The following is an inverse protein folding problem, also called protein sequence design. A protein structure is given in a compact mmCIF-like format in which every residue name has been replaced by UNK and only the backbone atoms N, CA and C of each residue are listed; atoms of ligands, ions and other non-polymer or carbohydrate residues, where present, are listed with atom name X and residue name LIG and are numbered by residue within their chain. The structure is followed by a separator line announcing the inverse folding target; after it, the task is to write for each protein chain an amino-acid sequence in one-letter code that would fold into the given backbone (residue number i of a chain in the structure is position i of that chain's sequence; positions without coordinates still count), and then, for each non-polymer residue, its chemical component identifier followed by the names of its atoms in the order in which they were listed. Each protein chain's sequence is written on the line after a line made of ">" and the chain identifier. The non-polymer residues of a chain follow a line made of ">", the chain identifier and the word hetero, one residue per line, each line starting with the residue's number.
data_IF_677319162758
#
_entry.id   IF_677319162758
#
_cell.length_a   1.000
_cell.length_b   1.000
_cell.length_c   1.000
_cell.angle_alpha   90.00
_cell.angle_beta   90.00
_cell.angle_gamma   90.00
#
_symmetry.space_group_name_H-M   'P 1'
#
loop_
_entity.id
_entity.type
_entity.pdbx_description
1 polymer ?
#
# COMPACT_ATOMS: atom_id res chain seq x y z
N UNK A 1 15.90 1.30 13.06
CA UNK A 1 14.73 2.33 12.79
C UNK A 1 14.19 3.25 13.68
N UNK A 2 13.90 4.46 12.83
CA UNK A 2 13.17 5.55 13.78
C UNK A 2 11.83 5.60 13.21
N UNK A 3 11.23 6.42 13.96
CA UNK A 3 10.07 7.08 14.12
C UNK A 3 9.67 8.01 14.01
N UNK A 4 9.19 9.00 13.42
CA UNK A 4 8.47 10.50 14.07
C UNK A 4 6.73 10.20 13.96
N UNK A 5 5.97 11.12 14.37
CA UNK A 5 4.89 10.73 14.60
C UNK A 5 4.23 12.48 14.94
N UNK A 6 3.18 13.12 14.28
CA UNK A 6 2.79 14.24 14.67
C UNK A 6 1.42 14.23 14.90
N UNK A 7 0.68 14.54 15.72
CA UNK A 7 -0.90 14.27 15.70
C UNK A 7 -1.51 15.65 15.96
N UNK A 8 -2.13 16.14 15.69
CA UNK A 8 -3.26 17.83 16.02
C UNK A 8 -4.64 17.24 16.13
N UNK A 9 -5.12 17.00 17.70
CA UNK A 9 -6.37 16.93 17.54
C UNK A 9 -6.83 17.24 18.94
N UNK A 10 -8.36 16.40 19.25
CA UNK A 10 -9.06 16.89 20.69
C UNK A 10 -9.62 15.68 20.67
N UNK A 11 -9.72 15.73 21.80
CA UNK A 11 -10.71 14.33 22.70
C UNK A 11 -10.73 14.09 23.99
N UNK A 12 -11.38 12.85 24.44
CA UNK A 12 -12.01 13.44 26.46
C UNK A 12 -9.99 12.06 26.48
N UNK A 13 -9.72 12.36 27.35
CA UNK A 13 -8.92 11.62 27.78
C UNK A 13 -9.24 10.69 28.58
N UNK A 14 -8.73 9.58 28.35
CA UNK A 14 -8.32 7.88 28.92
C UNK A 14 -9.27 7.43 27.59
N UNK A 15 -10.09 8.21 26.63
CA UNK A 15 -11.10 7.55 25.72
C UNK A 15 -10.74 7.85 24.44
N UNK A 16 -9.75 6.68 23.74
CA UNK A 16 -9.10 6.48 22.80
C UNK A 16 -9.90 6.89 21.05
N UNK A 17 -11.74 6.45 21.55
CA UNK A 17 -12.23 6.48 20.64
C UNK A 17 -13.39 8.06 20.58
N UNK A 18 -12.79 8.62 21.09
CA UNK A 18 -13.31 9.86 21.02
C UNK A 18 -12.60 11.29 20.51
N UNK A 19 -11.13 11.06 19.86
CA UNK A 19 -10.37 11.72 19.59
C UNK A 19 -10.98 11.91 17.45
N UNK A 20 -10.87 13.12 17.66
CA UNK A 20 -11.08 14.09 16.16
C UNK A 20 -9.60 14.53 15.86
N UNK A 21 -9.02 14.48 14.45
CA UNK A 21 -8.15 15.01 14.23
C UNK A 21 -6.62 14.66 12.89
N UNK A 22 -5.62 15.30 12.39
CA UNK A 22 -5.02 15.15 11.76
C UNK A 22 -3.56 14.58 12.20
N UNK A 23 -2.38 13.64 11.31
CA UNK A 23 -1.60 13.45 12.10
C UNK A 23 -0.83 12.96 10.66
N UNK A 24 0.59 13.36 10.69
CA UNK A 24 1.78 13.03 9.97
C UNK A 24 2.50 11.58 11.09
N UNK A 25 3.00 10.48 9.74
CA UNK A 25 4.05 9.61 10.53
C UNK A 25 5.03 9.63 9.38
N UNK A 26 6.27 9.24 9.76
CA UNK A 26 7.55 8.78 9.06
C UNK A 26 8.38 7.91 9.96
N UNK A 27 8.42 6.87 9.07
CA UNK A 27 9.37 5.60 9.60
C UNK A 27 10.53 5.41 8.71
N UNK A 28 11.56 5.45 9.19
CA UNK A 28 13.17 5.20 8.60
C UNK A 28 13.65 3.97 8.87
N UNK A 29 14.24 3.15 7.93
CA UNK A 29 15.62 2.18 8.44
C UNK A 29 14.96 0.96 9.33
N UNK A 30 13.69 0.90 9.21
CA UNK A 30 12.69 -0.24 9.94
C UNK A 30 13.12 -1.46 8.74
N UNK A 31 12.60 -2.84 9.37
CA UNK A 31 13.09 -3.79 8.64
C UNK A 31 11.47 -4.68 8.52
N UNK A 32 10.39 -3.98 7.75
CA UNK A 32 9.10 -3.95 7.64
C UNK A 32 8.80 -5.70 7.35
N UNK A 33 9.73 -6.62 6.82
CA UNK A 33 9.21 -7.68 6.64
C UNK A 33 9.25 -8.68 7.99
N UNK A 34 10.33 -7.95 9.16
CA UNK A 34 9.95 -8.80 10.43
C UNK A 34 8.69 -8.46 11.26
N UNK A 35 7.83 -7.65 10.74
CA UNK A 35 6.47 -6.99 11.00
C UNK A 35 5.25 -8.34 10.77
N UNK A 36 4.65 -8.68 11.70
CA UNK A 36 3.70 -9.91 11.34
C UNK A 36 2.86 -9.33 10.38
N UNK A 37 2.19 -8.64 10.57
CA UNK A 37 1.72 -8.18 9.16
C UNK A 37 1.57 -7.91 7.68
N UNK A 38 3.14 -8.32 7.42
CA UNK A 38 4.10 -8.19 6.23
C UNK A 38 4.19 -9.63 5.92
N UNK A 39 4.26 -10.43 7.14
CA UNK A 39 4.19 -11.59 6.99
C UNK A 39 3.40 -12.52 5.78
N UNK A 40 2.16 -12.03 5.63
CA UNK A 40 0.89 -12.43 5.59
C UNK A 40 1.66 -12.14 3.36
N UNK A 41 2.07 -10.74 3.42
CA UNK A 41 2.22 -10.39 2.08
C UNK A 41 3.48 -11.23 1.48
N UNK A 42 4.46 -11.53 2.11
CA UNK A 42 5.32 -12.30 2.21
C UNK A 42 4.65 -13.75 1.25
N UNK A 43 4.25 -14.47 2.46
CA UNK A 43 3.71 -15.85 1.53
C UNK A 43 2.60 -15.19 0.04
N UNK A 44 2.43 -13.87 0.13
CA UNK A 44 1.73 -14.02 -1.38
C UNK A 44 2.56 -13.71 -2.37
N UNK A 45 3.32 -12.61 -2.43
CA UNK A 45 4.32 -12.29 -3.30
C UNK A 45 5.20 -13.42 -3.60
N UNK A 46 5.50 -14.26 -2.65
CA UNK A 46 6.11 -15.91 -2.95
C UNK A 46 5.48 -17.30 -3.71
N UNK A 47 4.63 -16.55 -3.16
CA UNK A 47 2.83 -17.60 -4.23
C UNK A 47 2.84 -17.71 -5.68
N UNK A 48 2.92 -16.01 -6.07
CA UNK A 48 3.35 -14.93 -7.26
C UNK A 48 4.58 -15.29 -7.62
N UNK A 49 5.43 -15.59 -7.45
CA UNK A 49 6.75 -15.94 -7.97
C UNK A 49 7.52 -14.51 -7.75
N UNK A 50 7.41 -13.95 -6.67
CA UNK A 50 8.10 -12.77 -6.34
C UNK A 50 9.06 -12.54 -5.53
N UNK A 51 10.15 -12.09 -6.16
CA UNK A 51 11.51 -12.12 -4.26
C UNK A 51 11.19 -11.44 -3.60
N UNK A 52 10.60 -11.29 -2.79
CA UNK A 52 10.56 -10.67 -1.06
C UNK A 52 11.29 -10.19 -1.52
N UNK A 53 12.89 -10.62 -0.76
CA UNK A 53 13.70 -10.59 0.10
C UNK A 53 14.57 -9.16 -0.88
N UNK A 54 14.20 -9.16 -1.99
CA UNK A 54 15.30 -8.19 -2.66
C UNK A 54 14.24 -7.09 -2.91
N UNK A 55 12.56 -6.78 -2.83
CA UNK A 55 12.06 -5.62 -2.51
C UNK A 55 12.63 -4.85 -1.42
N UNK A 56 13.23 -5.00 -0.46
CA UNK A 56 13.44 -4.84 0.74
C UNK A 56 12.56 -3.52 0.81
N UNK A 57 11.94 -3.38 1.81
CA UNK A 57 11.16 -2.13 2.35
C UNK A 57 11.48 -1.36 3.75
N UNK A 58 11.71 -0.36 3.76
CA UNK A 58 12.82 0.10 4.91
C UNK A 58 11.95 1.59 5.39
N UNK A 59 11.27 1.83 4.82
CA UNK A 59 11.05 3.48 4.93
C UNK A 59 8.86 3.40 4.73
N UNK A 60 8.72 4.11 5.33
CA UNK A 60 7.33 4.40 5.38
C UNK A 60 6.44 5.82 5.90
N UNK A 61 5.66 6.38 4.83
CA UNK A 61 5.30 7.86 5.69
C UNK A 61 4.03 8.35 4.93
N UNK A 62 3.41 9.05 5.39
CA UNK A 62 2.13 9.56 5.41
C UNK A 62 1.46 10.37 6.17
N UNK A 63 0.19 10.93 5.95
CA UNK A 63 -1.00 11.19 6.78
C UNK A 63 -1.82 10.38 7.18
N UNK A 64 -3.17 10.83 8.23
CA UNK A 64 -3.91 10.12 8.78
C UNK A 64 -4.72 11.10 9.07
N UNK A 65 -6.12 10.88 9.45
CA UNK A 65 -7.18 11.68 9.46
C UNK A 65 -7.95 10.38 10.88
N UNK A 66 -8.43 11.63 11.97
CA UNK A 66 -8.65 10.48 13.16
C UNK A 66 -10.11 11.51 13.33
N UNK A 67 -11.34 10.39 13.02
CA UNK A 67 -12.59 10.56 13.30
C UNK A 67 -12.87 9.38 14.43
N UNK A 68 -13.06 9.51 15.60
CA UNK A 68 -13.64 9.03 16.71
C UNK A 68 -12.52 7.29 16.55
N UNK A 69 -13.49 6.66 16.50
CA UNK A 69 -12.97 5.36 16.06
C UNK A 69 -12.28 4.82 14.94
N UNK A 70 -12.23 5.93 13.76
CA UNK A 70 -12.01 5.46 12.27
C UNK A 70 -10.48 5.93 12.44
N UNK A 71 -9.70 4.99 11.80
CA UNK A 71 -7.93 6.33 11.26
C UNK A 71 -8.65 6.14 9.90
N UNK A 72 -8.19 7.03 9.42
CA UNK A 72 -8.37 7.26 7.69
C UNK A 72 -6.85 7.61 7.13
N UNK A 73 -6.60 6.56 6.52
CA UNK A 73 -5.26 6.61 5.56
C UNK A 73 -5.58 6.80 4.24
N UNK A 74 -5.40 8.33 3.90
CA UNK A 74 -5.53 8.77 2.37
C UNK A 74 -4.68 8.50 1.14
N UNK A 75 -3.19 8.76 2.08
CA UNK A 75 -1.94 7.98 1.00
C UNK A 75 -0.57 7.15 2.13
N UNK A 76 -0.78 5.93 2.38
CA UNK A 76 0.44 5.51 3.07
C UNK A 76 1.45 5.14 2.00
N UNK A 77 2.17 5.73 2.11
CA UNK A 77 3.36 5.38 1.21
C UNK A 77 4.63 4.12 2.31
N UNK A 78 4.77 2.96 1.46
CA UNK A 78 6.35 2.41 2.04
C UNK A 78 6.88 2.01 0.76
N UNK A 79 8.33 2.54 1.26
CA UNK A 79 9.54 2.49 0.02
C UNK A 79 10.67 1.35 0.71
N UNK A 80 10.86 0.98 -0.51
CA UNK A 80 12.22 -0.37 -0.47
C UNK A 80 13.10 0.62 -1.54
N UNK A 81 14.32 -0.27 -1.74
CA UNK A 81 15.09 0.51 -2.52
C UNK A 81 15.08 0.70 -4.31
N UNK A 82 14.25 -0.62 -4.87
CA UNK A 82 13.79 -1.19 -6.03
C UNK A 82 12.26 -1.01 -6.14
N UNK A 83 11.26 -0.49 -4.96
CA UNK A 83 9.90 -0.34 -5.70
C UNK A 83 9.51 0.39 -4.00
N UNK A 84 8.71 0.43 -4.19
CA UNK A 84 7.30 1.24 -3.48
C UNK A 84 6.00 0.58 -3.23
N UNK A 85 5.17 0.73 -2.73
CA UNK A 85 3.77 0.28 -2.44
C UNK A 85 3.28 1.37 -1.81
N UNK A 86 2.29 2.09 -2.76
CA UNK A 86 0.82 2.99 -2.46
C UNK A 86 0.02 2.02 -1.69
N UNK A 87 -0.74 2.82 -0.81
CA UNK A 87 -1.78 2.24 -0.44
C UNK A 87 -2.92 3.64 -0.31
N UNK A 88 -4.18 2.88 0.05
CA UNK A 88 -5.17 4.01 0.93
C UNK A 88 -6.08 2.59 1.38
N UNK A 89 -6.36 3.56 2.95
CA UNK A 89 -7.18 2.38 3.67
C UNK A 89 -7.96 3.05 5.00
N UNK A 90 -8.77 2.55 5.88
CA UNK A 90 -9.25 2.59 7.01
C UNK A 90 -8.62 1.69 7.97
N UNK A 91 -8.39 2.00 9.31
CA UNK A 91 -8.31 1.40 10.16
C UNK A 91 -9.43 1.51 11.04
N UNK A 92 -9.99 1.05 11.75
CA UNK A 92 -11.15 0.77 12.83
C UNK A 92 -10.59 0.89 14.07
N UNK A 93 -10.58 1.46 15.23
CA UNK A 93 -9.87 1.02 16.61
C UNK A 93 -10.71 0.52 17.49
N UNK A 94 -11.84 0.68 17.30
CA UNK A 94 -12.92 -0.52 18.09
C UNK A 94 -12.72 -1.84 18.15
N UNK A 95 -12.80 -2.27 16.88
CA UNK A 95 -12.51 -3.69 16.17
C UNK A 95 -11.21 -4.21 16.11
N UNK A 96 -10.21 -3.10 15.76
CA UNK A 96 -8.83 -3.25 15.44
C UNK A 96 -9.21 -3.90 13.92
N UNK A 97 -9.69 -3.67 12.99
CA UNK A 97 -10.10 -4.27 11.54
C UNK A 97 -9.88 -3.18 10.63
N UNK A 98 -8.95 -3.86 9.56
CA UNK A 98 -8.14 -3.27 8.37
C UNK A 98 -9.23 -3.15 7.36
N UNK A 99 -9.01 -2.38 6.34
CA UNK A 99 -9.73 -2.46 5.21
C UNK A 99 -8.75 -1.17 4.00
N UNK A 100 -7.75 -1.91 3.78
CA UNK A 100 -6.66 -0.99 2.66
C UNK A 100 -6.79 -1.87 1.25
N UNK A 101 -6.01 -0.80 0.46
CA UNK A 101 -5.99 -1.11 -0.77
C UNK A 101 -4.57 -0.88 -1.52
N UNK A 102 -3.74 -1.45 -1.62
CA UNK A 102 -2.22 -1.66 -2.24
C UNK A 102 -1.82 -1.31 -3.09
N UNK A 103 -0.96 -1.15 -4.26
CA UNK A 103 -0.24 -1.37 -5.20
C UNK A 103 0.89 -1.04 -4.80
N UNK A 104 1.54 -2.22 -5.77
CA UNK A 104 2.83 -2.67 -5.71
C UNK A 104 3.49 -1.86 -7.11
N UNK A 105 4.38 -1.20 -6.78
CA UNK A 105 4.92 0.24 -7.90
C UNK A 105 6.50 0.39 -7.97
N UNK A 106 7.23 -0.57 -8.89
CA UNK A 106 9.02 -0.68 -9.08
C UNK A 106 8.63 0.59 -9.96
N UNK A 107 9.86 1.12 -9.19
CA UNK A 107 11.08 2.01 -9.66
C UNK A 107 11.71 2.33 -11.03
N UNK A 108 11.02 2.63 -11.93
CA UNK A 108 11.49 2.99 -13.30
C UNK A 108 12.72 3.21 -13.40
N UNK A 109 13.15 4.08 -12.51
CA UNK A 109 14.96 5.16 -12.76
C UNK A 109 15.55 3.70 -12.12
N UNK A 110 15.91 2.71 -12.00
CA UNK A 110 16.66 2.07 -11.68
C UNK A 110 16.93 1.35 -12.91
N UNK A 111 18.29 0.87 -13.25
CA UNK A 111 18.72 0.83 -14.62
C UNK A 111 18.50 -0.78 -14.60
N UNK A 112 17.44 -1.53 -15.39
CA UNK A 112 16.83 -2.53 -15.95
C UNK A 112 18.18 -3.69 -15.08
N UNK A 113 19.67 -3.57 -16.22
CA UNK A 113 20.47 -4.67 -15.86
C UNK A 113 21.55 -4.48 -14.46
N UNK A 114 21.30 -3.50 -13.44
CA UNK A 114 21.47 -3.26 -12.48
C UNK A 114 20.57 -4.62 -11.59
N UNK A 115 19.08 -4.67 -11.77
CA UNK A 115 18.19 -5.55 -11.39
C UNK A 115 18.61 -7.13 -11.49
N UNK A 116 18.21 -7.74 -10.14
CA UNK A 116 18.38 -8.93 -10.75
C UNK A 116 16.99 -9.66 -11.25
N UNK A 117 18.17 -10.82 -12.41
CA UNK A 117 16.99 -10.93 -13.29
C UNK A 117 15.17 -11.72 -12.79
N UNK A 118 15.76 -12.29 -11.55
CA UNK A 118 14.11 -12.51 -10.69
C UNK A 118 13.20 -11.05 -10.14
N UNK A 119 13.58 -10.00 -11.11
CA UNK A 119 12.77 -8.76 -10.49
C UNK A 119 12.13 -8.67 -11.74
N UNK A 120 12.55 -8.52 -12.77
CA UNK A 120 12.02 -8.23 -13.96
C UNK A 120 10.65 -8.83 -14.63
N UNK A 121 10.24 -9.85 -13.93
CA UNK A 121 8.45 -9.82 -14.04
C UNK A 121 7.59 -9.13 -13.26
N UNK A 122 8.62 -8.72 -12.09
CA UNK A 122 7.71 -7.21 -11.23
C UNK A 122 7.54 -6.05 -11.71
N UNK A 123 8.97 -5.34 -12.46
CA UNK A 123 8.89 -4.55 -13.50
C UNK A 123 8.06 -4.33 -14.35
N UNK A 124 7.50 -4.92 -15.10
CA UNK A 124 6.74 -5.75 -16.45
C UNK A 124 4.97 -6.09 -15.68
N UNK A 125 4.77 -5.72 -14.63
CA UNK A 125 3.18 -5.97 -14.09
C UNK A 125 2.42 -5.28 -13.43
N UNK A 126 1.45 -5.30 -13.15
CA UNK A 126 0.30 -4.51 -12.03
C UNK A 126 -0.41 -5.34 -11.16
N UNK A 127 0.44 -4.89 -10.09
CA UNK A 127 -0.06 -5.39 -8.73
C UNK A 127 -0.91 -5.04 -7.81
N UNK A 128 -2.02 -5.11 -7.52
CA UNK A 128 -3.03 -4.82 -6.53
C UNK A 128 -3.01 -5.55 -5.30
N UNK A 129 -2.99 -5.15 -4.31
CA UNK A 129 -3.03 -5.75 -2.98
C UNK A 129 -4.02 -5.06 -2.28
N UNK A 130 -5.70 -6.42 -1.83
CA UNK A 130 -5.80 -5.85 -0.18
C UNK A 130 -5.23 -6.77 0.90
N UNK A 131 -5.81 -5.95 1.75
CA UNK A 131 -5.67 -6.00 3.15
C UNK A 131 -6.71 -6.57 3.95
N UNK A 132 -7.35 -6.74 4.86
CA UNK A 132 -8.16 -6.90 5.65
C UNK A 132 -8.71 -7.86 6.68
N UNK A 133 -9.42 -7.66 7.82
CA UNK A 133 -9.15 -8.45 8.91
C UNK A 133 -7.97 -7.46 10.08
N UNK A 134 -7.90 -8.24 11.16
CA UNK A 134 -7.52 -7.69 12.05
C UNK A 134 -5.91 -7.44 11.81
N UNK A 135 -5.31 -6.86 13.17
CA UNK A 135 -3.87 -6.67 12.65
C UNK A 135 -2.90 -8.12 13.39
N UNK A 136 -3.92 -8.74 14.22
CA UNK A 136 -3.56 -10.16 14.83
C UNK A 136 -3.77 -11.42 13.75
N UNK A 137 -4.98 -10.86 12.74
CA UNK A 137 -5.39 -11.89 11.83
C UNK A 137 -5.65 -11.10 10.76
N UNK A 138 -4.45 -11.00 9.91
CA UNK A 138 -4.66 -9.97 8.66
C UNK A 138 -5.00 -11.24 7.54
N UNK A 139 -5.53 -10.50 6.46
CA UNK A 139 -6.16 -11.28 5.79
C UNK A 139 -5.43 -11.00 4.28
N UNK A 140 -4.30 -11.14 3.64
CA UNK A 140 -4.19 -10.36 2.21
C UNK A 140 -4.85 -11.25 1.06
N UNK A 141 -5.28 -10.79 0.10
CA UNK A 141 -5.54 -11.19 -1.10
C UNK A 141 -4.71 -9.92 -2.40
N UNK A 142 -4.35 -10.81 -3.50
CA UNK A 142 -3.73 -10.35 -4.58
C UNK A 142 -4.22 -10.66 -5.79
N UNK A 143 -4.35 -9.02 -6.38
CA UNK A 143 -5.37 -9.07 -7.85
C UNK A 143 -3.79 -8.71 -8.92
N UNK A 144 -3.84 -9.60 -10.14
CA UNK A 144 -3.45 -9.22 -11.14
C UNK A 144 -3.95 -7.97 -12.22
N UNK A 145 -4.19 -6.58 -12.24
CA UNK A 145 -4.32 -5.75 -12.65
C UNK A 145 -4.35 -6.12 -14.69
N UNK A 146 -5.76 -6.16 -15.10
CA UNK A 146 -5.54 -5.88 -16.37
C UNK A 146 -5.02 -4.80 -16.56
N UNK A 147 -4.73 -4.69 -17.79
CA UNK A 147 -4.39 -3.23 -18.26
C UNK A 147 -5.67 -2.52 -18.72
N UNK A 148 -6.11 -1.51 -17.96
CA UNK A 148 -7.06 -0.82 -18.39
C UNK A 148 -6.39 -0.15 -19.16
N UNK A 149 -6.73 -0.79 -20.29
CA UNK A 149 -7.13 0.13 -21.69
C UNK A 149 -8.13 1.19 -21.36
N UNK A 150 -7.57 2.43 -21.40
CA UNK A 150 -8.42 3.89 -21.32
C UNK A 150 -9.28 3.44 -22.68
N UNK A 151 -10.77 3.94 -22.55
CA UNK A 151 -11.37 4.10 -23.95
C UNK A 151 -11.14 5.16 -24.31
N UNK A 152 -10.26 4.82 -25.25
CA UNK A 152 -9.83 5.76 -26.39
C UNK A 152 -11.23 6.80 -27.03
N UNK A 153 -11.10 8.40 -26.81
CA UNK A 153 -12.55 9.05 -26.97
C UNK A 153 -12.82 8.61 -28.61
N UNK A 154 -14.45 8.38 -28.76
CA UNK A 154 -15.01 7.90 -29.40
C UNK A 154 -15.50 9.42 -30.90
N UNK A 155 -14.16 9.05 -31.71
CA UNK A 155 -14.71 9.27 -32.90
C UNK A 155 -15.57 9.16 -33.94
N UNK A 156 -16.37 9.66 -33.62
CA UNK A 156 -17.69 9.84 -34.28
C UNK A 156 -17.00 10.44 -36.06
N UNK A 157 -17.78 9.34 -36.89
CA UNK A 157 -17.46 9.62 -38.57
C UNK A 157 -18.39 8.16 -39.09
N UNK A 158 -19.93 8.77 -39.27
CA UNK A 158 -21.33 8.47 -40.28
C UNK A 158 -20.73 7.16 -40.83
N UNK A 159 -21.26 6.89 -41.13
CA UNK A 159 -22.26 5.19 -42.22
C UNK A 159 -23.05 6.12 -43.33
N UNK A 160 -23.54 5.00 -44.63
CA UNK A 160 -22.67 4.54 -45.48
C UNK A 160 -23.63 4.95 -46.96
N UNK A 161 -22.98 4.77 -47.87
CA UNK A 161 -23.69 4.30 -48.92
C UNK A 161 -22.95 4.17 -50.27
N UNK A 162 -23.02 2.66 -50.37
CA UNK A 162 -23.16 2.53 -52.28
C UNK A 162 -23.30 1.17 -52.53
#
# INVERSE_FOLDING_TARGET
>A
GAANLEFIGSGIVGDSLSFDGEGTYQISGADFYQLQLFGGLSRIFDNAGLPITTLRFEDADGEFDVDKRFVRFPELRIRGRVAQIRSEGNYDLADGELDFKAQLQPFRSVPIFELPARLLDIFTGIFEVQLTGTIAEPKWNLFRGAQRNEPGETGAKENPSN
#
